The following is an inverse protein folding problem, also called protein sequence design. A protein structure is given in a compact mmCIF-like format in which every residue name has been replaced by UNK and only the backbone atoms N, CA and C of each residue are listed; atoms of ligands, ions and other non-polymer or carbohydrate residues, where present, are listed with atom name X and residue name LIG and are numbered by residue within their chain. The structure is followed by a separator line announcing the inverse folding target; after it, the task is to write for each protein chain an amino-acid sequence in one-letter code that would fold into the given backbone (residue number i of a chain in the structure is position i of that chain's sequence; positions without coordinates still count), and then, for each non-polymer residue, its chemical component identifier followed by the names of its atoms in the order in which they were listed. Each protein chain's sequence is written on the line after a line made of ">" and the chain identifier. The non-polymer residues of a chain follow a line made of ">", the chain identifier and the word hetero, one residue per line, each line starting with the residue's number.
data_IF_294882179056
#
_entry.id   IF_294882179056
#
_cell.length_a   1.000
_cell.length_b   1.000
_cell.length_c   1.000
_cell.angle_alpha   90.00
_cell.angle_beta   90.00
_cell.angle_gamma   90.00
#
_symmetry.space_group_name_H-M   'P 1'
#
loop_
_entity.id
_entity.type
_entity.pdbx_description
1 polymer ?
#
# COMPACT_ATOMS: atom_id res chain seq x y z
N UNK A 1 -5.99 -37.14 2.29
CA UNK A 1 -6.04 -37.20 3.65
C UNK A 1 -5.39 -35.40 3.60
N UNK A 2 -6.06 -34.50 3.23
CA UNK A 2 -5.31 -33.43 3.18
C UNK A 2 -6.10 -32.25 3.24
N UNK A 3 -7.57 -32.52 3.89
CA UNK A 3 -8.66 -31.15 4.71
C UNK A 3 -8.06 -30.67 5.88
N UNK A 4 -7.21 -31.27 6.98
CA UNK A 4 -7.26 -31.33 8.03
C UNK A 4 -5.99 -29.89 8.15
N UNK A 5 -5.56 -30.26 7.36
CA UNK A 5 -4.55 -28.70 7.53
C UNK A 5 -4.87 -27.16 6.69
N UNK A 6 -5.49 -27.69 5.51
CA UNK A 6 -6.75 -26.25 4.79
C UNK A 6 -7.61 -25.62 6.30
N UNK A 7 -8.27 -26.26 6.96
CA UNK A 7 -8.98 -26.07 8.71
C UNK A 7 -8.05 -25.78 9.60
N UNK A 8 -6.62 -26.00 9.77
CA UNK A 8 -5.88 -25.01 10.37
C UNK A 8 -4.87 -23.76 10.00
N UNK A 9 -5.18 -23.90 8.62
CA UNK A 9 -4.56 -22.70 8.33
C UNK A 9 -5.80 -21.46 7.93
N UNK A 10 -7.01 -22.09 7.85
CA UNK A 10 -8.23 -21.07 8.05
C UNK A 10 -8.31 -20.14 9.59
N UNK A 11 -8.18 -21.34 10.47
CA UNK A 11 -8.12 -20.74 11.75
C UNK A 11 -7.11 -19.63 11.79
N UNK A 12 -5.67 -19.93 11.48
CA UNK A 12 -4.54 -19.22 11.84
C UNK A 12 -4.90 -18.20 10.97
N UNK A 13 -5.59 -17.90 10.11
CA UNK A 13 -5.85 -16.39 8.78
C UNK A 13 -7.00 -15.99 9.97
N UNK A 14 -8.07 -16.30 10.57
CA UNK A 14 -8.96 -15.69 11.18
C UNK A 14 -8.55 -15.23 12.58
N UNK A 15 -7.84 -16.14 13.01
CA UNK A 15 -6.52 -15.61 14.26
C UNK A 15 -6.10 -14.17 14.06
N UNK A 16 -5.39 -14.19 12.70
CA UNK A 16 -3.94 -13.45 12.42
C UNK A 16 -4.98 -11.55 12.22
N UNK A 17 -6.37 -11.62 11.47
CA UNK A 17 -7.64 -10.87 11.06
C UNK A 17 -7.74 -10.26 12.27
N UNK A 18 -8.43 -11.31 13.56
CA UNK A 18 -9.00 -10.49 14.79
C UNK A 18 -8.00 -10.05 15.30
N UNK A 19 -6.62 -10.02 15.43
CA UNK A 19 -5.73 -9.35 16.21
C UNK A 19 -5.52 -7.98 14.95
N UNK A 20 -5.22 -8.27 14.30
CA UNK A 20 -4.91 -6.55 13.19
C UNK A 20 -6.44 -5.26 13.09
N UNK A 21 -7.85 -6.50 13.33
CA UNK A 21 -8.84 -5.44 13.83
C UNK A 21 -8.64 -4.34 15.41
N UNK A 22 -8.20 -5.00 16.06
CA UNK A 22 -8.37 -4.58 17.50
C UNK A 22 -6.70 -3.88 18.04
N UNK A 23 -5.64 -3.75 17.41
CA UNK A 23 -4.67 -2.67 17.40
C UNK A 23 -4.86 -1.16 17.34
N UNK A 24 -5.05 -0.49 18.76
CA UNK A 24 -5.16 1.15 18.27
C UNK A 24 -3.50 1.35 17.87
N UNK A 25 -3.59 2.04 17.35
CA UNK A 25 -2.04 2.50 16.70
C UNK A 25 -1.96 3.45 17.74
N UNK A 26 -0.93 2.63 18.83
CA UNK A 26 -0.20 3.61 20.21
C UNK A 26 0.58 4.23 19.63
N UNK A 27 0.10 5.58 19.29
CA UNK A 27 0.85 6.52 18.97
C UNK A 27 2.20 6.70 20.21
N UNK A 28 3.59 6.23 19.91
CA UNK A 28 4.93 6.37 20.98
C UNK A 28 4.51 7.94 20.56
N UNK A 29 4.63 8.40 21.83
CA UNK A 29 5.25 9.96 22.31
C UNK A 29 6.63 9.56 22.14
N UNK A 30 7.26 10.30 21.13
CA UNK A 30 8.80 10.63 21.43
C UNK A 30 8.65 11.71 20.77
N UNK A 31 8.47 13.13 21.86
CA UNK A 31 8.59 14.34 21.54
C UNK A 31 10.35 14.79 21.49
N UNK A 32 11.09 14.43 20.50
CA UNK A 32 12.36 14.79 20.39
C UNK A 32 12.48 15.30 18.74
N UNK A 33 12.36 16.51 18.77
CA UNK A 33 12.70 16.95 16.83
C UNK A 33 11.99 16.59 16.16
N UNK A 34 10.40 16.99 16.01
CA UNK A 34 9.43 16.30 14.82
C UNK A 34 9.60 16.36 13.65
N UNK A 35 10.00 15.06 12.98
CA UNK A 35 10.22 14.80 11.76
C UNK A 35 9.34 16.17 10.65
N UNK A 36 9.42 16.95 10.22
CA UNK A 36 9.15 17.86 9.41
C UNK A 36 8.34 17.43 8.32
N UNK A 37 7.27 17.45 8.96
CA UNK A 37 6.21 16.70 7.86
C UNK A 37 6.13 17.19 6.08
N UNK A 38 6.50 18.76 6.17
CA UNK A 38 6.48 19.37 4.64
C UNK A 38 8.04 18.85 4.24
N UNK A 39 8.78 18.72 4.72
CA UNK A 39 10.39 17.98 4.22
C UNK A 39 9.79 16.33 3.95
N UNK A 40 9.44 15.98 4.90
CA UNK A 40 9.16 14.32 4.60
C UNK A 40 7.74 14.33 3.48
N UNK A 41 6.93 15.28 3.10
CA UNK A 41 6.13 15.42 1.77
C UNK A 41 6.50 15.69 0.24
N UNK A 42 7.83 16.82 0.63
CA UNK A 42 8.84 17.16 -0.39
C UNK A 42 9.80 16.36 -1.13
N UNK A 43 10.05 15.47 0.05
CA UNK A 43 10.86 14.07 -0.11
C UNK A 43 10.01 13.13 -0.97
N UNK A 44 8.63 12.82 -0.64
CA UNK A 44 8.31 11.87 -1.34
C UNK A 44 7.77 12.34 -2.75
N UNK A 45 7.75 13.67 -2.98
CA UNK A 45 7.32 14.49 -4.45
C UNK A 45 8.58 14.36 -5.28
N UNK A 46 9.57 14.11 -4.70
CA UNK A 46 10.89 14.38 -5.81
C UNK A 46 11.41 12.90 -5.77
N UNK A 47 10.93 11.88 -4.75
CA UNK A 47 10.83 10.33 -5.27
C UNK A 47 10.13 10.05 -6.10
N UNK A 48 8.74 9.92 -6.24
CA UNK A 48 7.51 10.10 -7.21
C UNK A 48 8.57 10.62 -8.81
N UNK A 49 8.93 12.12 -8.46
CA UNK A 49 9.17 12.80 -10.00
C UNK A 49 10.79 11.80 -10.54
N UNK A 50 11.39 10.81 -9.75
CA UNK A 50 12.59 10.80 -10.37
C UNK A 50 11.80 9.23 -10.68
N UNK A 51 11.00 8.14 -9.68
CA UNK A 51 10.41 7.26 -10.19
C UNK A 51 9.97 7.42 -11.48
N UNK A 52 9.20 8.50 -11.66
CA UNK A 52 8.23 8.92 -13.14
C UNK A 52 9.71 9.08 -14.27
N UNK A 53 10.40 9.25 -13.99
CA UNK A 53 11.59 9.97 -15.52
C UNK A 53 11.86 8.41 -15.65
N UNK A 54 12.77 8.09 -14.42
CA UNK A 54 13.09 6.00 -14.52
C UNK A 54 12.03 5.01 -14.99
N UNK A 55 10.95 5.55 -15.17
CA UNK A 55 9.89 4.76 -15.89
C UNK A 55 9.80 4.83 -17.66
N UNK A 56 9.93 6.33 -17.41
CA UNK A 56 9.99 6.90 -18.70
C UNK A 56 11.25 6.28 -19.57
N UNK A 57 12.58 6.03 -19.19
CA UNK A 57 14.03 5.44 -19.67
C UNK A 57 13.53 3.77 -19.96
N UNK A 58 13.28 3.67 -18.77
CA UNK A 58 12.16 1.94 -19.05
C UNK A 58 11.37 1.72 -20.28
N UNK A 59 10.74 2.57 -20.00
CA UNK A 59 9.46 2.53 -21.26
C UNK A 59 10.51 2.50 -22.72
N UNK A 60 11.01 3.83 -23.31
CA UNK A 60 11.98 3.58 -23.90
C UNK A 60 13.04 2.61 -24.04
N UNK A 61 13.23 1.90 -23.30
CA UNK A 61 14.66 1.15 -23.60
C UNK A 61 13.39 -0.44 -23.44
N UNK A 62 12.54 -0.45 -23.13
CA UNK A 62 11.24 -1.63 -23.93
C UNK A 62 10.77 -1.83 -25.10
N UNK A 63 10.57 -0.10 -25.56
CA UNK A 63 10.11 -0.17 -26.89
C UNK A 63 11.23 -0.36 -27.80
N UNK A 64 12.32 -0.33 -27.15
CA UNK A 64 13.79 -1.27 -27.98
C UNK A 64 13.57 -2.69 -28.20
N UNK A 65 12.33 -3.75 -27.98
CA UNK A 65 12.22 -5.05 -28.48
C UNK A 65 12.88 -5.66 -26.86
N UNK A 66 12.86 -5.84 -25.43
CA UNK A 66 13.50 -6.50 -24.75
C UNK A 66 12.79 -7.64 -24.89
N UNK A 67 13.32 -9.38 -25.19
CA UNK A 67 12.77 -10.52 -25.35
C UNK A 67 12.16 -11.02 -24.04
N UNK A 68 12.71 -10.42 -22.49
CA UNK A 68 12.38 -11.24 -21.52
C UNK A 68 11.46 -11.12 -20.78
N UNK A 69 9.95 -10.25 -21.22
CA UNK A 69 8.57 -10.57 -20.81
C UNK A 69 7.99 -12.02 -20.66
N UNK A 70 7.80 -12.88 -19.57
CA UNK A 70 6.84 -13.71 -19.90
C UNK A 70 5.32 -13.41 -19.92
N UNK A 71 4.26 -13.53 -20.51
CA UNK A 71 3.23 -13.62 -20.17
C UNK A 71 2.36 -14.07 -19.10
N UNK A 72 3.36 -15.10 -18.14
CA UNK A 72 2.46 -15.16 -16.94
C UNK A 72 2.84 -14.45 -15.90
N UNK A 73 3.48 -13.43 -16.19
CA UNK A 73 3.89 -12.35 -15.29
C UNK A 73 3.07 -11.57 -15.48
N UNK A 74 3.02 -10.97 -16.63
CA UNK A 74 2.11 -10.18 -17.23
C UNK A 74 0.85 -9.80 -16.50
N UNK A 75 0.18 -11.33 -16.70
CA UNK A 75 -1.23 -11.76 -15.95
C UNK A 75 -1.16 -11.90 -14.39
N UNK A 76 -0.05 -11.78 -13.91
CA UNK A 76 -0.25 -11.88 -12.03
C UNK A 76 -0.27 -10.65 -12.03
N UNK A 77 0.67 -9.46 -12.49
CA UNK A 77 1.37 -8.23 -12.20
C UNK A 77 -0.53 -7.50 -12.61
N UNK A 78 -1.51 -7.72 -13.83
CA UNK A 78 -2.21 -7.12 -13.98
C UNK A 78 -3.21 -7.87 -12.88
N UNK A 79 -3.38 -8.21 -12.59
CA UNK A 79 -4.37 -8.92 -11.00
C UNK A 79 -4.01 -8.29 -10.10
N UNK A 80 -2.66 -8.25 -9.33
CA UNK A 80 -2.01 -7.58 -8.45
C UNK A 80 -2.50 -6.29 -8.62
N UNK A 81 -2.23 -5.60 -9.64
CA UNK A 81 -2.12 -3.97 -10.12
C UNK A 81 -4.04 -3.63 -9.70
N UNK A 82 -4.86 -4.48 -10.06
CA UNK A 82 -6.53 -4.53 -9.81
C UNK A 82 -6.79 -4.72 -8.63
N UNK A 83 -6.03 -5.54 -7.80
CA UNK A 83 -6.24 -5.47 -6.28
C UNK A 83 -5.82 -4.54 -5.57
N UNK A 84 -4.67 -3.88 -5.86
CA UNK A 84 -4.27 -2.60 -5.39
C UNK A 84 -5.05 -1.65 -5.41
N UNK A 85 -5.57 -1.81 -6.70
CA UNK A 85 -6.19 -0.11 -6.89
C UNK A 85 -7.51 -0.30 -6.30
N UNK A 86 -8.45 -1.39 -5.80
CA UNK A 86 -9.50 -1.59 -4.74
C UNK A 86 -8.83 -1.57 -3.17
N UNK A 87 -7.64 -1.69 -3.34
CA UNK A 87 -7.55 -1.24 -1.73
C UNK A 87 -6.93 0.44 -1.21
N UNK A 88 -6.50 0.80 -2.80
CA UNK A 88 -5.91 2.32 -2.58
C UNK A 88 -7.44 3.24 -2.53
N UNK A 89 -8.43 2.64 -3.14
CA UNK A 89 -9.74 3.13 -3.05
C UNK A 89 -10.64 3.30 -1.89
N UNK A 90 -10.16 1.98 -0.85
CA UNK A 90 -10.55 2.09 0.76
C UNK A 90 -9.89 2.65 1.15
N UNK A 91 -8.58 2.86 1.02
CA UNK A 91 -8.05 3.57 1.67
C UNK A 91 -7.92 5.37 1.34
N UNK A 92 -8.71 5.98 0.05
CA UNK A 92 -9.02 7.08 0.14
C UNK A 92 -10.00 7.20 0.75
N UNK A 93 -11.06 6.47 0.80
CA UNK A 93 -12.68 6.48 1.45
C UNK A 93 -12.16 6.98 3.42
N UNK A 94 -11.22 5.99 3.61
CA UNK A 94 -10.95 6.12 4.88
C UNK A 94 -10.34 7.41 5.25
N UNK A 95 -9.61 8.59 4.77
CA UNK A 95 -8.46 9.17 4.94
C UNK A 95 -9.52 10.19 4.72
N UNK A 96 -10.73 10.61 3.99
CA UNK A 96 -11.63 11.22 3.44
C UNK A 96 -12.31 11.36 5.16
N UNK A 97 -12.71 10.44 5.38
CA UNK A 97 -13.54 10.30 6.92
C UNK A 97 -13.00 10.83 7.70
N UNK A 98 -11.71 10.09 8.25
CA UNK A 98 -10.82 10.71 8.49
C UNK A 98 -10.07 12.84 8.89
N UNK A 99 -10.23 12.66 7.69
CA UNK A 99 -10.68 14.55 7.69
C UNK A 99 -11.64 15.41 8.44
N UNK A 100 -13.28 14.57 7.61
CA UNK A 100 -14.42 14.47 8.20
C UNK A 100 -14.48 14.59 9.55
N UNK A 101 -13.48 13.92 10.40
CA UNK A 101 -14.17 13.60 11.65
C UNK A 101 -13.52 13.80 12.63
N UNK A 102 -12.15 15.17 12.19
CA UNK A 102 -11.02 15.78 12.80
C UNK A 102 -11.72 17.06 12.42
N UNK A 103 -12.74 17.73 11.52
CA UNK A 103 -13.12 18.61 10.95
C UNK A 103 -14.01 19.11 12.31
N UNK A 104 -14.95 17.95 12.54
CA UNK A 104 -15.93 17.45 13.22
C UNK A 104 -16.27 17.77 14.56
N UNK A 105 -14.80 17.18 15.14
CA UNK A 105 -14.39 17.43 16.50
C UNK A 105 -14.95 18.45 17.51
N UNK A 106 -15.38 18.78 18.19
CA UNK A 106 -15.99 19.87 18.68
C UNK A 106 -14.63 20.38 19.46
N UNK A 107 -13.80 21.62 19.59
CA UNK A 107 -12.84 22.09 20.59
C UNK A 107 -13.73 22.46 21.95
#
# INVERSE_FOLDING_TARGET
>A
MDTRGIDQMLNELRSVSQSAGNKPATAGSEAAGGVDFAQVLQNALVDVSTASKEARAMAESFSAGDPNVNLQDVMVDLQKASLSFQQMVQVRNRLVTAYQDIMNMPV
#
